data_IF_620398886765
#
_entry.id   IF_620398886765
#
_cell.length_a   1.000
_cell.length_b   1.000
_cell.length_c   1.000
_cell.angle_alpha   90.00
_cell.angle_beta   90.00
_cell.angle_gamma   90.00
#
_symmetry.space_group_name_H-M   'P 1'
#
loop_
_entity.id
_entity.type
_entity.pdbx_description
1 polymer ?
#
# COMPACT_ATOMS: atom_id res chain seq x y z
N UNK A 1 21.02 19.88 -2.61
CA UNK A 1 20.32 20.12 -1.90
C UNK A 1 20.48 21.27 -1.10
N UNK A 2 19.24 22.01 -0.47
CA UNK A 2 19.38 22.71 0.76
C UNK A 2 19.24 22.54 1.91
N UNK A 3 19.29 22.99 2.87
CA UNK A 3 19.28 22.49 4.58
C UNK A 3 17.62 21.65 4.63
N UNK A 4 16.97 22.75 4.30
CA UNK A 4 15.25 22.42 4.47
C UNK A 4 15.01 20.73 3.59
N UNK A 5 15.45 20.79 2.51
CA UNK A 5 15.48 20.14 1.90
C UNK A 5 15.93 18.34 2.55
N UNK A 6 17.59 18.59 2.82
CA UNK A 6 17.76 17.78 4.02
C UNK A 6 17.01 17.15 5.41
N UNK A 7 16.40 18.46 6.06
CA UNK A 7 15.26 18.06 6.76
C UNK A 7 14.06 17.79 6.79
N UNK A 8 13.61 17.77 5.71
CA UNK A 8 12.76 17.18 4.74
C UNK A 8 12.70 15.81 4.96
N UNK A 9 13.77 15.64 4.42
CA UNK A 9 14.13 14.25 3.91
C UNK A 9 14.69 12.97 5.52
N UNK A 10 15.05 13.88 6.38
CA UNK A 10 15.35 13.32 7.80
C UNK A 10 13.45 12.81 8.07
N UNK A 11 12.75 13.57 8.01
CA UNK A 11 11.52 13.83 8.87
C UNK A 11 10.71 12.54 7.95
N UNK A 12 10.78 12.59 6.29
CA UNK A 12 10.53 11.51 5.49
C UNK A 12 11.21 10.15 6.21
N UNK A 13 12.40 10.23 6.27
CA UNK A 13 12.57 8.82 6.87
C UNK A 13 12.34 8.10 7.85
N UNK A 14 12.17 9.07 9.17
CA UNK A 14 11.59 9.03 10.35
C UNK A 14 9.95 8.38 10.58
N UNK A 15 9.45 9.18 9.03
CA UNK A 15 7.84 8.81 9.13
C UNK A 15 6.78 9.36 9.70
N UNK A 16 7.72 10.87 10.55
CA UNK A 16 7.27 11.95 10.63
C UNK A 16 6.76 13.17 9.77
N UNK A 17 6.26 12.89 8.65
CA UNK A 17 5.76 13.65 7.58
C UNK A 17 4.07 14.47 8.00
N UNK A 18 3.91 15.35 8.22
CA UNK A 18 2.55 16.07 7.52
C UNK A 18 2.25 16.29 6.32
N UNK A 19 0.54 16.55 6.38
CA UNK A 19 0.35 16.67 4.70
C UNK A 19 1.23 18.21 4.15
N UNK A 20 1.61 19.11 4.84
CA UNK A 20 2.25 19.82 4.52
C UNK A 20 3.47 19.32 3.56
N UNK A 21 4.29 18.41 4.35
CA UNK A 21 5.79 17.85 4.26
C UNK A 21 5.26 16.80 2.56
N UNK A 22 4.60 16.25 2.57
CA UNK A 22 3.80 15.58 1.92
C UNK A 22 3.69 16.26 0.26
N UNK A 23 3.37 17.33 0.46
CA UNK A 23 2.96 18.48 -0.62
C UNK A 23 4.29 18.41 -1.04
N UNK A 24 5.44 19.39 -0.15
CA UNK A 24 6.94 19.72 -0.43
C UNK A 24 7.16 18.21 -1.11
N UNK A 25 7.39 17.06 -0.37
CA UNK A 25 7.92 16.31 -0.83
C UNK A 25 7.65 15.54 -2.40
N UNK A 26 6.45 16.09 -2.75
CA UNK A 26 5.86 15.34 -4.09
C UNK A 26 5.98 16.77 -5.29
N UNK A 27 6.28 17.62 -4.85
CA UNK A 27 6.93 19.05 -5.43
C UNK A 27 8.10 19.36 -5.69
N UNK A 28 9.23 18.50 -4.71
CA UNK A 28 10.23 18.48 -5.00
C UNK A 28 10.69 16.88 -6.52
N UNK A 29 9.70 16.23 -5.94
CA UNK A 29 9.57 15.10 -6.67
C UNK A 29 8.95 15.13 -8.45
N UNK A 30 8.30 16.01 -8.28
CA UNK A 30 7.90 16.93 -9.57
C UNK A 30 8.81 18.01 -9.80
N UNK A 31 10.02 18.34 -9.73
CA UNK A 31 10.14 19.23 -10.37
C UNK A 31 11.16 19.35 -11.51
N UNK A 32 11.32 18.02 -11.75
CA UNK A 32 12.06 17.59 -12.97
C UNK A 32 13.70 17.54 -12.86
N UNK A 33 14.12 18.09 -11.80
CA UNK A 33 15.67 17.94 -11.51
C UNK A 33 15.98 16.30 -10.90
N UNK A 34 16.21 15.40 -11.88
CA UNK A 34 16.29 14.22 -11.30
C UNK A 34 18.01 14.29 -10.34
N UNK A 35 18.61 14.97 -10.53
CA UNK A 35 20.23 14.85 -9.86
C UNK A 35 19.06 15.43 -8.16
N UNK A 36 18.46 16.55 -8.05
CA UNK A 36 17.96 16.69 -6.88
C UNK A 36 16.71 15.60 -6.02
N UNK A 37 16.56 14.65 -7.05
CA UNK A 37 15.44 13.81 -6.42
C UNK A 37 16.17 12.35 -6.50
N UNK A 38 17.66 12.03 -6.83
CA UNK A 38 18.66 11.03 -6.57
C UNK A 38 19.25 11.69 -5.25
N UNK A 39 19.36 12.49 -5.06
CA UNK A 39 20.34 13.23 -3.89
C UNK A 39 19.25 12.93 -2.51
N UNK A 40 18.33 13.63 -2.94
CA UNK A 40 17.08 13.34 -1.49
C UNK A 40 16.92 11.73 -1.50
N UNK A 41 17.00 11.04 -2.00
CA UNK A 41 16.26 9.98 -2.00
C UNK A 41 17.14 8.90 -1.27
N UNK A 42 18.70 9.34 -1.50
CA UNK A 42 20.00 9.23 -0.86
C UNK A 42 19.99 9.40 0.53
N UNK A 43 19.64 10.61 0.57
CA UNK A 43 19.62 10.79 2.18
C UNK A 43 18.52 10.01 2.92
N UNK A 44 17.38 10.25 2.35
CA UNK A 44 16.12 9.20 3.05
C UNK A 44 16.53 8.33 3.68
N UNK A 45 17.73 7.38 2.30
CA UNK A 45 18.01 6.22 2.38
C UNK A 45 18.77 5.72 3.39
N UNK A 46 20.24 6.85 3.39
CA UNK A 46 21.37 6.67 4.53
C UNK A 46 20.55 6.44 5.86
N UNK A 47 19.12 7.75 6.36
CA UNK A 47 18.62 7.86 7.42
C UNK A 47 18.02 6.55 8.06
N UNK A 48 17.36 5.86 6.77
CA UNK A 48 16.71 4.41 7.02
C UNK A 48 17.87 3.83 7.83
N UNK A 49 18.79 3.55 7.02
CA UNK A 49 20.12 2.61 7.24
C UNK A 49 20.48 3.11 8.95
N UNK A 50 20.69 4.13 9.07
CA UNK A 50 20.58 5.08 10.39
C UNK A 50 20.10 3.96 11.31
N UNK A 51 18.71 4.02 11.05
CA UNK A 51 17.58 3.81 11.68
C UNK A 51 17.36 2.60 12.11
N UNK A 52 17.72 1.70 10.79
CA UNK A 52 18.06 -0.02 10.79
C UNK A 52 19.26 -0.84 12.00
N UNK A 53 20.31 0.10 12.12
CA UNK A 53 21.15 -0.22 13.23
C UNK A 53 20.55 -0.04 14.39
N UNK A 54 20.21 1.20 14.40
CA UNK A 54 19.24 1.74 15.70
C UNK A 54 18.50 1.01 16.68
N UNK A 55 17.27 -0.28 15.30
CA UNK A 55 16.32 -0.72 15.71
C UNK A 55 16.29 -1.73 16.51
N UNK A 56 17.92 -2.42 16.08
CA UNK A 56 18.60 -3.88 16.54
C UNK A 56 18.85 -3.54 17.95
N UNK A 57 18.84 -2.45 18.71
CA UNK A 57 19.70 -1.76 20.19
C UNK A 57 18.13 -1.88 21.17
N UNK A 58 17.29 -1.59 19.93
CA UNK A 58 15.83 -1.68 20.84
C UNK A 58 14.73 -3.11 20.90
N UNK A 59 15.02 -3.80 19.96
CA UNK A 59 14.41 -4.53 19.90
C UNK A 59 13.65 -5.51 21.13
N UNK A 60 13.00 -5.93 21.36
CA UNK A 60 11.89 -6.45 22.25
C UNK A 60 11.15 -7.65 21.82
N UNK A 61 11.24 -8.76 22.49
CA UNK A 61 10.47 -10.11 22.08
C UNK A 61 9.46 -10.07 21.90
N UNK A 62 8.82 -10.42 20.40
CA UNK A 62 7.38 -10.61 20.30
C UNK A 62 6.74 -11.37 21.09
N UNK A 63 5.32 -11.47 21.40
CA UNK A 63 4.51 -12.75 21.79
C UNK A 63 4.58 -13.55 20.84
N UNK A 64 4.85 -14.78 21.95
CA UNK A 64 4.96 -15.96 20.79
C UNK A 64 3.39 -16.47 20.44
N UNK A 65 2.69 -15.98 20.24
CA UNK A 65 1.10 -16.39 19.62
C UNK A 65 1.23 -15.40 18.92
N UNK A 66 2.00 -14.17 18.51
CA UNK A 66 1.86 -13.68 17.19
C UNK A 66 2.41 -14.04 15.90
N UNK A 67 3.35 -14.87 16.23
CA UNK A 67 4.05 -16.01 14.92
C UNK A 67 3.02 -16.68 14.27
N UNK A 68 2.07 -17.46 14.92
CA UNK A 68 1.00 -18.62 14.52
C UNK A 68 0.00 -17.57 14.24
N UNK A 69 -0.54 -16.85 14.59
CA UNK A 69 -1.75 -15.96 14.27
C UNK A 69 -1.40 -15.04 12.94
N UNK A 70 -0.06 -14.85 12.69
CA UNK A 70 0.35 -14.12 11.71
C UNK A 70 0.28 -15.31 9.97
N UNK A 71 1.00 -16.64 10.78
CA UNK A 71 0.94 -17.51 9.90
C UNK A 71 -0.39 -17.71 9.06
N UNK A 72 -0.95 -18.37 10.34
CA UNK A 72 -2.62 -18.20 9.78
C UNK A 72 -3.32 -17.49 8.95
N UNK A 73 -3.20 -15.84 9.30
CA UNK A 73 -3.57 -14.84 8.39
C UNK A 73 -2.71 -15.13 7.13
N UNK A 74 -2.00 -15.15 6.63
CA UNK A 74 -1.14 -15.37 5.48
C UNK A 74 -2.11 -16.37 4.80
N UNK A 75 -1.85 -17.57 5.09
CA UNK A 75 -2.45 -18.67 4.52
C UNK A 75 -4.06 -18.59 4.40
N UNK A 76 -4.91 -17.52 5.44
CA UNK A 76 -6.50 -17.50 4.40
C UNK A 76 -6.12 -16.43 3.79
N UNK A 77 -5.25 -15.35 3.45
CA UNK A 77 -5.25 -14.23 2.37
C UNK A 77 -4.84 -14.93 1.05
N UNK A 78 -3.68 -16.15 1.14
CA UNK A 78 -3.68 -16.82 0.16
C UNK A 78 -4.24 -18.14 -0.53
N UNK A 79 -5.36 -18.30 0.34
CA UNK A 79 -6.89 -18.94 -0.02
C UNK A 79 -7.29 -19.24 -1.41
N UNK A 80 -6.77 -19.48 -2.45
CA UNK A 80 -7.51 -19.57 -3.69
C UNK A 80 -8.76 -18.90 -3.80
N UNK A 81 -9.39 -17.74 -4.06
CA UNK A 81 -10.32 -17.34 -4.73
C UNK A 81 -11.83 -17.82 -5.41
N UNK A 82 -11.64 -19.53 -4.77
CA UNK A 82 -12.11 -20.53 -5.82
C UNK A 82 -13.35 -20.76 -4.84
N UNK A 83 -14.55 -19.72 -5.02
CA UNK A 83 -15.80 -19.41 -4.51
C UNK A 83 -16.73 -18.66 -4.79
N UNK A 84 -15.98 -17.32 -5.69
CA UNK A 84 -17.48 -16.50 -5.61
C UNK A 84 -17.51 -16.10 -7.39
N UNK A 85 -17.65 -17.78 -8.04
CA UNK A 85 -17.73 -17.97 -9.49
C UNK A 85 -19.75 -17.82 -9.01
N UNK A 86 -20.44 -16.83 -8.51
CA UNK A 86 -21.96 -17.13 -8.80
C UNK A 86 -22.16 -17.16 -9.81
N UNK A 87 -23.24 -18.43 -9.99
CA UNK A 87 -23.44 -18.89 -11.58
C UNK A 87 -24.65 -17.56 -11.57
N UNK A 88 -24.38 -16.57 -12.51
CA UNK A 88 -25.52 -15.70 -13.13
C UNK A 88 -27.18 -16.81 -13.44
N UNK A 89 -27.61 -16.78 -12.38
CA UNK A 89 -28.68 -17.92 -12.36
C UNK A 89 -29.69 -16.54 -14.31
N UNK A 90 -29.46 -17.21 -15.32
CA UNK A 90 -29.99 -16.88 -16.25
C UNK A 90 -31.52 -17.17 -16.46
N UNK A 91 -32.22 -16.31 -15.49
CA UNK A 91 -33.91 -16.48 -15.37
C UNK A 91 -34.70 -16.33 -17.17
N UNK A 92 -34.63 -17.46 -17.74
CA UNK A 92 -35.22 -18.05 -19.14
C UNK A 92 -36.93 -17.50 -18.59
N UNK A 93 -37.51 -16.46 -18.66
CA UNK A 93 -38.95 -16.42 -18.92
C UNK A 93 -39.28 -15.31 -19.79
N UNK A 94 -39.65 -15.83 -20.90
CA UNK A 94 -40.33 -15.09 -21.90
C UNK A 94 -41.15 -15.76 -22.35
N UNK A 95 -42.28 -16.48 -21.46
CA UNK A 95 -43.27 -17.10 -22.05
C UNK A 95 -44.09 -15.48 -22.69
N UNK A 96 -43.91 -15.94 -24.39
CA UNK A 96 -44.95 -15.34 -25.38
C UNK A 96 -46.25 -15.48 -25.60
N UNK A 97 -46.98 -15.77 -24.54
CA UNK A 97 -48.28 -16.63 -24.79
C UNK A 97 -49.00 -15.32 -25.31
N UNK A 98 -48.93 -15.05 -26.59
CA UNK A 98 -50.26 -13.98 -26.84
C UNK A 98 -50.22 -13.94 -28.64
N UNK A 99 -50.98 -14.84 -29.33
CA UNK A 99 -51.38 -14.43 -30.56
C UNK A 99 -52.24 -15.36 -31.07
N UNK A 100 -53.16 -15.22 -30.86
CA UNK A 100 -54.75 -15.16 -31.76
C UNK A 100 -55.00 -15.73 -32.65
N UNK A 101 -55.41 -16.71 -32.58
CA UNK A 101 -56.65 -17.72 -33.46
C UNK A 101 -58.34 -17.55 -33.74
N UNK A 102 -58.66 -17.00 -34.13
CA UNK A 102 -60.11 -17.21 -34.32
C UNK A 102 -61.40 -16.18 -33.99
N UNK A 103 -61.73 -15.25 -34.72
CA UNK A 103 -63.07 -15.45 -35.29
C UNK A 103 -63.23 -13.93 -36.43
#
# INVERSE_FOLDING_TARGET
MNESQIDLAHAVALGSIGDEDQRAVQQLLDSGDDRLRADFNREVQLTREALTVFSSASADQPPASLRDRLLAAIAEDQAPAAAARHPHRVTRNHDGTDSTAHL
#
